data_IF_533049022723
#
_entry.id   IF_533049022723
#
_cell.length_a   1.000
_cell.length_b   1.000
_cell.length_c   1.000
_cell.angle_alpha   90.00
_cell.angle_beta   90.00
_cell.angle_gamma   90.00
#
_symmetry.space_group_name_H-M   'P 1'
#
loop_
_entity.id
_entity.type
_entity.pdbx_description
1 polymer ?
#
# COMPACT_ATOMS: atom_id res chain seq x y z
N UNK A 1 12.34 0.28 -4.52
CA UNK A 1 11.81 1.42 -5.17
C UNK A 1 12.79 2.24 -6.10
N UNK A 2 11.96 2.85 -6.80
CA UNK A 2 12.59 3.06 -8.27
C UNK A 2 11.92 4.92 -8.45
N UNK A 3 12.59 5.29 -9.07
CA UNK A 3 12.21 6.86 -9.30
C UNK A 3 11.20 6.82 -10.18
N UNK A 4 9.97 7.18 -9.83
CA UNK A 4 8.69 7.63 -11.14
C UNK A 4 9.36 8.44 -12.08
N UNK A 5 10.30 9.60 -11.85
CA UNK A 5 10.78 10.61 -12.32
C UNK A 5 12.26 10.47 -13.03
N UNK A 6 12.88 9.80 -12.49
CA UNK A 6 14.37 9.87 -12.53
C UNK A 6 14.83 8.27 -13.92
N UNK A 7 13.37 7.44 -13.57
CA UNK A 7 13.59 6.02 -14.53
C UNK A 7 12.30 6.53 -15.53
N UNK A 8 11.43 7.89 -16.13
CA UNK A 8 10.59 7.30 -17.13
C UNK A 8 11.03 7.14 -18.60
N UNK A 9 12.17 6.95 -18.52
CA UNK A 9 12.65 6.80 -20.00
C UNK A 9 12.86 5.13 -20.15
N UNK A 10 12.43 4.68 -19.06
CA UNK A 10 12.65 3.02 -19.07
C UNK A 10 11.70 2.26 -19.01
N UNK A 11 10.58 2.69 -17.96
CA UNK A 11 9.44 2.11 -18.01
C UNK A 11 8.62 1.41 -19.27
N UNK A 12 8.79 -0.18 -19.49
CA UNK A 12 8.02 -0.17 -20.05
C UNK A 12 6.31 -0.24 -20.29
N UNK A 13 5.78 -0.15 -21.14
CA UNK A 13 4.17 0.36 -20.95
C UNK A 13 3.33 -0.64 -20.33
N UNK A 14 3.82 -2.20 -20.11
CA UNK A 14 3.42 -2.84 -19.53
C UNK A 14 3.70 -3.30 -18.50
N UNK A 15 4.59 -2.32 -17.52
CA UNK A 15 4.67 -2.30 -16.39
C UNK A 15 4.19 -0.92 -15.72
N UNK A 16 4.24 0.03 -16.67
CA UNK A 16 3.17 1.10 -16.35
C UNK A 16 1.63 1.06 -16.44
N UNK A 17 0.97 0.11 -16.62
CA UNK A 17 -0.54 -0.76 -16.80
C UNK A 17 -0.85 -1.21 -15.68
N UNK A 18 0.28 -2.12 -15.41
CA UNK A 18 0.37 -2.76 -14.44
C UNK A 18 -0.15 -1.92 -12.79
N UNK A 19 1.17 -0.92 -12.49
CA UNK A 19 0.75 0.01 -11.43
C UNK A 19 -0.82 0.59 -11.62
N UNK A 20 -0.99 1.22 -12.77
CA UNK A 20 -2.09 2.01 -12.66
C UNK A 20 -2.94 1.13 -12.23
N UNK A 21 -3.30 -0.12 -12.90
CA UNK A 21 -4.23 -1.10 -12.30
C UNK A 21 -4.52 -1.38 -11.01
N UNK A 22 -3.47 -1.80 -10.23
CA UNK A 22 -3.16 -2.41 -9.10
C UNK A 22 -3.49 -0.92 -8.30
N UNK A 23 -3.23 0.23 -7.96
CA UNK A 23 -3.06 1.45 -7.65
C UNK A 23 -2.92 1.09 -5.71
N UNK A 24 -2.52 2.14 -5.52
CA UNK A 24 -1.99 2.51 -3.74
C UNK A 24 -2.98 1.66 -2.92
N UNK A 25 -4.18 1.72 -3.59
CA UNK A 25 -5.53 1.31 -2.35
C UNK A 25 -5.63 0.20 -2.63
N UNK A 26 -5.19 -0.74 -3.44
CA UNK A 26 -4.94 -2.32 -3.42
C UNK A 26 -3.87 -2.41 -2.62
N UNK A 27 -2.78 -1.62 -2.67
CA UNK A 27 -1.42 -2.38 -1.85
C UNK A 27 -1.97 -2.11 -0.18
N UNK A 28 -2.23 -0.88 -0.02
CA UNK A 28 -2.67 -0.35 1.50
C UNK A 28 -3.95 -1.67 2.28
N UNK A 29 -4.60 -1.51 1.14
CA UNK A 29 -5.81 -2.90 1.37
C UNK A 29 -5.29 -4.00 1.68
N UNK A 30 -3.68 -4.20 1.40
CA UNK A 30 -3.15 -6.04 1.96
C UNK A 30 -2.23 -5.46 3.09
N UNK A 31 -1.39 -4.52 2.69
CA UNK A 31 -0.62 -4.11 3.82
C UNK A 31 -0.93 -3.44 5.18
N UNK A 32 -2.02 -2.55 4.95
CA UNK A 32 -2.63 -1.47 6.45
C UNK A 32 -3.78 -2.58 6.85
N UNK A 33 -4.14 -3.35 6.33
CA UNK A 33 -5.10 -4.09 6.80
C UNK A 33 -5.04 -4.44 8.31
N UNK A 34 -3.90 -5.16 8.19
CA UNK A 34 -3.22 -6.06 9.68
C UNK A 34 -2.43 -4.89 10.76
N UNK A 35 -2.89 -3.97 10.31
CA UNK A 35 -1.98 -2.75 11.64
C UNK A 35 -3.21 -2.15 12.31
N UNK A 36 -4.71 -2.31 11.32
CA UNK A 36 -5.86 -2.10 12.13
C UNK A 36 -6.46 -2.91 13.61
N UNK A 37 -6.16 -4.40 12.66
CA UNK A 37 -6.41 -5.53 14.20
C UNK A 37 -5.32 -5.31 15.28
N UNK A 38 -4.39 -4.99 15.11
CA UNK A 38 -3.55 -4.90 16.19
C UNK A 38 -3.38 -3.75 17.31
N UNK A 39 -3.75 -2.26 16.75
CA UNK A 39 -4.45 -0.84 17.60
C UNK A 39 -5.59 -1.32 17.86
N UNK A 40 -6.68 -2.02 17.28
CA UNK A 40 -8.02 -2.39 18.53
C UNK A 40 -7.67 -3.22 19.31
N UNK A 41 -6.92 -4.33 19.16
CA UNK A 41 -6.55 -4.83 20.71
C UNK A 41 -5.73 -4.52 21.78
N UNK A 42 -5.75 -3.07 21.80
CA UNK A 42 -4.56 -2.30 22.39
C UNK A 42 -5.21 -0.75 23.21
N UNK A 43 -6.81 -0.70 22.51
CA UNK A 43 -7.39 1.09 23.13
C UNK A 43 -8.51 0.44 23.54
N UNK A 44 -9.09 -0.71 23.45
CA UNK A 44 -10.46 -1.04 24.57
C UNK A 44 -10.69 -2.17 26.03
N UNK A 45 -9.84 -2.45 26.65
CA UNK A 45 -9.89 -3.07 27.48
C UNK A 45 -8.98 -2.80 28.68
N UNK A 46 -8.71 -1.60 29.02
CA UNK A 46 -8.40 -1.05 30.59
C UNK A 46 -9.43 -0.62 31.26
N UNK A 47 -10.24 -1.96 32.35
CA UNK A 47 -11.36 -0.42 32.86
C UNK A 47 -12.75 -0.11 32.76
N UNK A 48 -14.02 -1.19 32.66
CA UNK A 48 -14.58 -1.18 33.78
C UNK A 48 -14.89 0.01 34.85
#
# INVERSE_FOLDING_TARGET
>A
VRSLTLDVKVWEFSVINLFQTLGNTYANSIWEKQLHFTNKSSSGDADM
#
